data_IF_617513518604
#
_entry.id   IF_617513518604
#
_cell.length_a   1.000
_cell.length_b   1.000
_cell.length_c   1.000
_cell.angle_alpha   90.00
_cell.angle_beta   90.00
_cell.angle_gamma   90.00
#
_symmetry.space_group_name_H-M   'P 1'
#
loop_
_entity.id
_entity.type
_entity.pdbx_description
1 polymer ?
#
# COMPACT_ATOMS: atom_id res chain seq x y z
N UNK A 1 5.33 18.47 -14.52
CA UNK A 1 5.18 17.24 -13.57
C UNK A 1 6.32 16.53 -13.13
N UNK A 2 6.47 16.16 -11.70
CA UNK A 2 7.44 15.69 -11.61
C UNK A 2 7.54 14.15 -11.03
N UNK A 3 8.60 13.35 -10.89
CA UNK A 3 8.46 11.82 -10.75
C UNK A 3 8.47 11.57 -8.90
N UNK A 4 7.50 10.76 -8.80
CA UNK A 4 7.00 10.64 -7.32
C UNK A 4 6.42 9.74 -7.19
N UNK A 5 6.60 8.59 -6.64
CA UNK A 5 5.97 7.38 -5.61
C UNK A 5 5.28 7.28 -4.81
N UNK A 6 4.38 6.36 -4.59
CA UNK A 6 3.40 6.10 -3.26
C UNK A 6 4.23 4.94 -2.60
N UNK A 7 4.38 4.92 -1.55
CA UNK A 7 4.77 3.68 -0.78
C UNK A 7 4.16 3.52 0.40
N UNK A 8 2.86 2.58 0.14
CA UNK A 8 1.99 2.42 1.64
C UNK A 8 1.91 0.93 1.77
N UNK A 9 1.43 0.42 3.15
CA UNK A 9 1.50 -0.76 3.63
C UNK A 9 -0.29 -0.42 4.05
N UNK A 10 -1.13 -1.63 3.62
CA UNK A 10 -2.48 -1.59 3.71
C UNK A 10 -3.09 -3.07 4.37
N UNK A 11 -3.74 -2.89 5.09
CA UNK A 11 -4.84 -4.32 5.72
C UNK A 11 -6.08 -4.41 4.59
N UNK A 12 -5.91 -5.21 3.77
CA UNK A 12 -6.81 -5.69 2.94
C UNK A 12 -7.31 -7.02 2.47
N UNK A 13 -8.13 -7.60 2.06
CA UNK A 13 -8.67 -8.81 1.64
C UNK A 13 -8.01 -8.69 0.08
N UNK A 14 -7.59 -9.81 -0.79
CA UNK A 14 -7.41 -10.20 -1.81
C UNK A 14 -8.41 -9.73 -2.62
N UNK A 15 -9.57 -10.05 -2.33
CA UNK A 15 -10.76 -9.24 -3.54
C UNK A 15 -11.01 -7.74 -3.29
N UNK A 16 -10.52 -7.06 -1.92
CA UNK A 16 -10.98 -5.92 -2.37
C UNK A 16 -9.50 -5.11 -2.68
N UNK A 17 -8.45 -5.86 -2.90
CA UNK A 17 -7.09 -5.32 -3.55
C UNK A 17 -7.24 -5.77 -5.30
N UNK A 18 -8.13 -6.51 -5.50
CA UNK A 18 -7.99 -7.15 -7.04
C UNK A 18 -9.19 -5.87 -7.44
N UNK A 19 -9.91 -5.50 -6.87
CA UNK A 19 -11.22 -4.50 -7.75
C UNK A 19 -10.50 -3.17 -7.11
N UNK A 20 -9.76 -2.71 -6.04
CA UNK A 20 -8.65 -1.47 -6.20
C UNK A 20 -7.89 -1.55 -7.00
N UNK A 21 -6.77 -2.41 -7.34
CA UNK A 21 -5.84 -2.26 -8.21
C UNK A 21 -6.21 -2.29 -9.81
N UNK A 22 -7.31 -2.67 -9.87
CA UNK A 22 -8.57 -2.17 -11.60
C UNK A 22 -9.00 -0.86 -11.61
N UNK A 23 -8.88 -0.71 -10.70
CA UNK A 23 -9.77 1.16 -10.42
C UNK A 23 -8.71 1.82 -10.50
N UNK A 24 -7.62 1.87 -9.74
CA UNK A 24 -6.60 2.67 -9.27
C UNK A 24 -5.92 3.76 -10.62
N UNK A 25 -5.44 2.79 -11.48
CA UNK A 25 -5.20 3.78 -12.81
C UNK A 25 -6.13 4.82 -13.12
N UNK A 26 -7.65 4.37 -13.41
CA UNK A 26 -8.44 5.60 -13.75
C UNK A 26 -8.52 6.85 -12.51
N UNK A 27 -8.74 6.20 -10.70
CA UNK A 27 -8.82 6.97 -9.94
C UNK A 27 -7.75 8.08 -9.79
N UNK A 28 -6.64 8.02 -9.94
CA UNK A 28 -5.28 8.00 -9.72
C UNK A 28 -5.09 9.46 -11.25
N UNK A 29 -4.89 9.09 -12.53
CA UNK A 29 -5.50 9.90 -13.41
C UNK A 29 -6.52 11.05 -13.15
N UNK A 30 -7.82 11.07 -13.01
CA UNK A 30 -8.38 11.81 -12.63
C UNK A 30 -8.41 12.94 -11.16
N UNK A 31 -7.33 12.20 -10.13
CA UNK A 31 -6.93 13.50 -9.29
C UNK A 31 -5.22 13.97 -9.76
N UNK A 32 -4.96 13.74 -11.22
CA UNK A 32 -3.81 14.04 -11.39
C UNK A 32 -2.96 13.85 -11.10
N UNK A 33 -2.67 12.40 -10.92
CA UNK A 33 -1.54 11.25 -10.74
C UNK A 33 -1.55 10.31 -12.44
N UNK A 34 -0.45 10.75 -12.63
CA UNK A 34 -0.45 9.52 -14.01
C UNK A 34 0.81 8.64 -13.13
N UNK A 35 0.06 7.61 -13.02
CA UNK A 35 0.77 6.13 -12.37
C UNK A 35 1.04 5.65 -13.81
N UNK A 36 2.62 4.87 -13.87
CA UNK A 36 3.56 4.55 -14.75
C UNK A 36 3.39 2.85 -14.22
N UNK A 37 3.45 2.52 -12.95
CA UNK A 37 3.44 1.47 -12.29
C UNK A 37 2.64 1.21 -10.76
N UNK A 38 1.71 0.32 -11.07
CA UNK A 38 0.99 -0.36 -9.55
C UNK A 38 1.50 -1.64 -9.13
N UNK A 39 2.02 -1.96 -7.87
CA UNK A 39 2.16 -3.07 -7.63
C UNK A 39 1.59 -3.20 -6.60
N UNK A 40 1.46 -4.38 -5.91
CA UNK A 40 0.79 -4.52 -4.86
C UNK A 40 1.41 -6.13 -4.05
N UNK A 41 2.39 -6.32 -2.84
CA UNK A 41 2.52 -7.54 -2.64
C UNK A 41 2.66 -8.10 -1.27
N UNK A 42 2.41 -8.79 -1.19
CA UNK A 42 1.73 -9.44 0.26
C UNK A 42 2.50 -9.52 1.15
N UNK A 43 2.69 -8.96 2.50
CA UNK A 43 4.08 -9.29 3.14
C UNK A 43 3.62 -10.51 3.84
N UNK A 44 4.49 -11.52 3.95
CA UNK A 44 4.42 -12.39 4.78
C UNK A 44 4.84 -12.02 6.46
N UNK A 45 3.80 -12.05 7.01
CA UNK A 45 4.07 -11.84 8.87
C UNK A 45 4.52 -12.70 9.48
N UNK A 46 4.59 -13.98 8.51
CA UNK A 46 4.63 -15.37 9.62
C UNK A 46 6.33 -14.95 10.38
N UNK A 47 7.30 -14.59 9.59
CA UNK A 47 8.72 -14.09 10.68
C UNK A 47 8.86 -12.95 11.53
N UNK A 48 7.01 -11.97 11.50
CA UNK A 48 7.26 -11.15 12.26
C UNK A 48 5.52 -10.49 12.39
N UNK A 49 4.99 -10.98 13.39
CA UNK A 49 3.62 -11.26 13.43
C UNK A 49 3.53 -9.79 14.40
N UNK A 50 4.11 -8.68 15.04
CA UNK A 50 4.23 -8.04 15.65
C UNK A 50 4.39 -6.63 13.98
N UNK A 51 2.93 -6.52 13.67
CA UNK A 51 2.84 -5.46 13.04
C UNK A 51 1.59 -4.36 12.98
N UNK A 52 1.95 -3.08 12.99
CA UNK A 52 1.36 -2.18 13.78
C UNK A 52 0.02 -1.71 12.87
N UNK A 53 0.11 -2.04 11.83
CA UNK A 53 -1.76 -2.81 11.37
C UNK A 53 -2.44 -3.57 11.92
N UNK A 54 -1.42 -4.66 12.32
CA UNK A 54 -2.50 -5.99 12.77
C UNK A 54 -2.75 -5.64 14.06
N UNK A 55 -2.03 -4.81 14.92
CA UNK A 55 -2.32 -4.27 16.29
C UNK A 55 -3.32 -3.23 16.28
N UNK A 56 -3.49 -1.98 15.63
CA UNK A 56 -4.44 -1.72 15.37
C UNK A 56 -5.86 -1.97 15.26
N UNK A 57 -5.90 -2.90 14.40
CA UNK A 57 -7.02 -3.60 13.75
C UNK A 57 -7.53 -4.72 15.13
N UNK A 58 -6.51 -5.26 15.53
CA UNK A 58 -7.27 -6.12 16.75
C UNK A 58 -8.00 -5.18 17.94
N UNK A 59 -7.27 -4.28 18.10
CA UNK A 59 -7.93 -2.94 19.35
C UNK A 59 -9.08 -2.58 18.40
N UNK A 60 -9.13 -2.67 17.16
CA UNK A 60 -10.77 -1.48 16.89
C UNK A 60 -11.66 -2.63 16.41
N UNK A 61 -11.27 -4.11 15.77
CA UNK A 61 -12.01 -4.63 15.47
C UNK A 61 -12.51 -6.06 16.48
N UNK A 62 -11.47 -6.06 17.53
CA UNK A 62 -11.67 -6.90 18.99
C UNK A 62 -11.36 -8.52 18.18
N UNK A 63 -10.88 -8.57 17.00
CA UNK A 63 -10.13 -9.89 16.43
C UNK A 63 -8.82 -9.76 15.35
N UNK A 64 -7.90 -10.84 15.63
CA UNK A 64 -6.95 -10.54 14.75
C UNK A 64 -7.75 -11.02 13.00
N UNK A 65 -6.81 -10.26 12.06
CA UNK A 65 -7.27 -10.08 10.74
C UNK A 65 -7.17 -11.86 10.27
N UNK A 66 -8.69 -12.07 9.65
CA UNK A 66 -8.59 -13.64 9.04
C UNK A 66 -8.38 -13.56 7.43
N UNK A 67 -9.07 -12.79 7.11
CA UNK A 67 -9.34 -12.38 6.04
C UNK A 67 -8.43 -11.47 5.10
N UNK A 68 -8.06 -10.40 5.93
CA UNK A 68 -7.14 -9.09 5.97
C UNK A 68 -5.28 -9.56 5.58
N UNK A 69 -4.94 -9.27 4.69
CA UNK A 69 -3.49 -9.46 4.24
C UNK A 69 -2.71 -8.36 4.46
N UNK A 70 -1.65 -7.95 5.00
CA UNK A 70 -0.60 -6.77 4.83
C UNK A 70 -0.50 -6.64 3.44
N UNK A 71 -0.51 -5.81 2.70
CA UNK A 71 0.37 -5.79 1.21
C UNK A 71 0.74 -4.49 1.21
N UNK A 72 2.37 -4.59 0.77
CA UNK A 72 3.00 -3.26 0.21
C UNK A 72 2.08 -3.01 -0.95
N UNK A 73 1.63 -1.25 -0.91
CA UNK A 73 1.12 -0.71 -2.43
C UNK A 73 2.10 0.11 -2.85
N UNK A 74 3.27 -0.11 -3.93
CA UNK A 74 3.67 0.70 -4.59
C UNK A 74 3.04 1.15 -5.91
N UNK A 75 2.91 2.93 -5.86
CA UNK A 75 2.27 3.43 -6.88
C UNK A 75 3.91 4.60 -7.72
N UNK A 76 4.32 4.53 -8.91
CA UNK A 76 5.56 5.12 -9.36
C UNK A 76 4.67 5.98 -10.71
N UNK A 77 4.80 7.30 -10.72
CA UNK A 77 4.76 8.05 -11.54
C UNK A 77 5.31 9.15 -11.67
N UNK A 78 4.15 10.32 -12.44
CA UNK A 78 4.34 11.69 -12.04
C UNK A 78 3.20 12.27 -11.72
N UNK A 79 3.42 13.50 -10.96
CA UNK A 79 2.15 14.56 -10.46
C UNK A 79 3.11 15.72 -10.70
N UNK A 80 1.61 17.13 -10.43
CA UNK A 80 1.85 17.76 -10.23
C UNK A 80 1.78 17.89 -8.60
N UNK A 81 0.81 17.53 -8.03
CA UNK A 81 0.36 16.90 -6.64
C UNK A 81 1.48 17.44 -5.58
N UNK A 82 0.97 17.65 -4.49
CA UNK A 82 2.14 18.15 -3.72
C UNK A 82 1.93 16.88 -2.98
N UNK A 83 2.94 16.02 -2.67
CA UNK A 83 3.46 14.87 -1.60
C UNK A 83 1.96 14.26 -0.45
N UNK A 84 1.41 15.00 -0.13
CA UNK A 84 0.51 15.00 1.00
C UNK A 84 -1.04 14.56 -0.46
N UNK A 85 -1.40 15.36 -1.07
CA UNK A 85 -2.42 15.19 -1.98
C UNK A 85 -2.09 13.88 -3.31
N UNK A 86 -0.77 13.67 -3.15
CA UNK A 86 -0.78 12.63 -3.83
C UNK A 86 -0.60 10.82 -2.73
N UNK A 87 -0.36 10.91 -1.64
CA UNK A 87 -1.10 9.93 -0.81
C UNK A 87 -2.11 10.15 -0.75
N UNK A 88 -2.83 11.15 -0.72
CA UNK A 88 -3.99 11.24 -0.75
C UNK A 88 -5.33 10.92 -1.42
N UNK A 89 -4.33 10.66 -2.86
CA UNK A 89 -5.13 10.86 -3.72
C UNK A 89 -5.03 8.86 -4.28
N UNK A 90 -4.07 8.46 -3.46
CA UNK A 90 -3.92 6.81 -3.93
C UNK A 90 -4.57 6.05 -2.97
N UNK A 91 -5.11 7.07 -1.42
CA UNK A 91 -5.56 6.13 -0.28
C UNK A 91 -7.03 6.56 -0.31
N UNK A 92 -7.65 7.66 -1.30
CA UNK A 92 -8.85 7.68 -1.37
C UNK A 92 -9.48 6.83 -2.72
N UNK A 93 -8.70 6.33 -3.23
CA UNK A 93 -8.73 4.90 -3.64
C UNK A 93 -8.68 3.78 -3.22
N UNK A 94 -8.51 3.32 -2.32
CA UNK A 94 -8.63 2.34 -1.46
C UNK A 94 -10.00 1.62 -0.99
N UNK A 95 -10.35 1.00 -0.40
CA UNK A 95 -11.91 0.43 0.22
C UNK A 95 -11.96 1.39 1.68
N UNK A 96 -12.83 1.60 1.85
CA UNK A 96 -13.52 2.54 2.75
C UNK A 96 -12.92 2.21 4.02
N UNK A 97 -12.84 2.54 4.75
CA UNK A 97 -11.97 2.19 6.32
C UNK A 97 -10.62 1.41 6.10
N UNK A 98 -10.03 1.19 5.15
CA UNK A 98 -9.00 0.27 5.05
C UNK A 98 -7.73 1.00 6.23
N UNK A 99 -7.49 0.16 7.35
CA UNK A 99 -6.00 0.84 7.59
C UNK A 99 -4.66 0.75 6.67
N UNK A 100 -4.25 1.97 7.29
CA UNK A 100 -2.96 1.54 6.19
C UNK A 100 -1.64 2.63 6.79
N UNK A 101 -0.73 2.66 6.60
CA UNK A 101 0.72 3.96 6.67
C UNK A 101 1.53 3.72 5.77
N UNK A 102 2.22 4.84 5.86
CA UNK A 102 2.99 5.15 4.29
C UNK A 102 3.13 6.03 3.93
N UNK A 103 3.59 6.92 3.06
CA UNK A 103 3.79 8.00 2.09
C UNK A 103 4.00 8.21 0.78
N UNK A 104 4.13 9.72 0.14
CA UNK A 104 4.93 9.76 -1.38
C UNK A 104 5.98 10.11 -1.17
N UNK A 105 7.18 10.41 -1.67
CA UNK A 105 8.25 10.85 -1.78
C UNK A 105 8.48 11.43 -3.35
N UNK A 106 9.69 11.94 -3.32
CA UNK A 106 9.97 12.22 -4.82
C UNK A 106 10.90 11.38 -5.53
N UNK A 107 10.37 11.02 -6.68
CA UNK A 107 11.39 10.03 -7.44
C UNK A 107 10.82 7.95 -7.29
N UNK A 108 11.42 7.46 -8.14
CA UNK A 108 10.76 6.45 -8.22
C UNK A 108 11.22 5.28 -6.96
N UNK A 109 10.12 4.22 -6.43
CA UNK A 109 10.28 3.24 -5.94
C UNK A 109 10.36 2.02 -6.59
N UNK A 110 11.41 1.41 -6.03
CA UNK A 110 11.22 -0.69 -6.61
C UNK A 110 10.00 -1.09 -5.78
N UNK A 111 9.70 -1.36 -6.39
CA UNK A 111 8.54 -2.54 -6.39
C UNK A 111 9.49 -3.74 -5.37
N UNK A 112 8.52 -4.71 -4.96
CA UNK A 112 8.77 -6.13 -3.93
C UNK A 112 8.92 -6.02 -2.49
N UNK A 113 8.71 -7.18 -1.75
CA UNK A 113 9.43 -7.30 -0.46
C UNK A 113 10.05 -7.80 -0.22
N UNK A 114 11.14 -7.47 -0.08
CA UNK A 114 12.59 -7.96 0.56
C UNK A 114 12.64 -8.58 2.72
N UNK A 115 11.35 -9.53 2.47
CA UNK A 115 11.12 -10.14 3.92
C UNK A 115 11.56 -11.20 4.07
N UNK A 116 12.83 -11.55 2.93
CA UNK A 116 13.57 -13.05 3.06
C UNK A 116 14.28 -13.59 4.54
N UNK A 117 13.83 -13.46 5.66
CA UNK A 117 14.15 -13.83 6.45
C UNK A 117 15.66 -13.95 6.50
N UNK A 118 16.52 -13.07 7.30
CA UNK A 118 17.48 -12.93 7.03
C UNK A 118 18.50 -13.47 7.86
N UNK A 119 18.33 -14.40 8.56
CA UNK A 119 18.91 -15.43 9.45
C UNK A 119 18.44 -17.11 8.72
N UNK A 120 19.61 -17.38 7.80
CA UNK A 120 19.67 -18.83 7.59
C UNK A 120 20.99 -18.81 8.26
N UNK A 121 20.96 -19.66 9.45
CA UNK A 121 22.33 -20.06 9.94
C UNK A 121 22.36 -21.71 10.08
N UNK A 122 23.29 -22.64 9.88
CA UNK A 122 24.65 -21.93 9.12
C UNK A 122 24.54 -23.19 8.08
#
# INVERSE_FOLDING_TARGET
MREISTDINVLITPAEWQAASAALPQALKAAGYEATSIHGDVIDLTCEPDNMLVNQYEQAEGRPPMAEQLTRVVVNGSSSLSLVDATRAVVDALPEGSYWYGTSIEGPTTPGVTAACAWQHP
#
